data_IF_794990186091
#
_entry.id   IF_794990186091
#
_cell.length_a   1.000
_cell.length_b   1.000
_cell.length_c   1.000
_cell.angle_alpha   90.00
_cell.angle_beta   90.00
_cell.angle_gamma   90.00
#
_symmetry.space_group_name_H-M   'P 1'
#
loop_
_entity.id
_entity.type
_entity.pdbx_description
1 polymer ?
#
# COMPACT_ATOMS: atom_id res chain seq x y z
N UNK A 1 -16.53 -10.60 16.91
CA UNK A 1 -16.01 -9.31 16.97
C UNK A 1 -15.59 -8.63 15.83
N UNK A 2 -16.45 -7.11 15.71
CA UNK A 2 -16.01 -6.62 14.35
C UNK A 2 -14.03 -6.15 14.62
N UNK A 3 -13.33 -6.68 13.42
CA UNK A 3 -11.89 -5.76 13.39
C UNK A 3 -11.99 -4.59 13.50
N UNK A 4 -10.85 -4.05 14.24
CA UNK A 4 -10.45 -2.64 13.93
C UNK A 4 -10.18 -1.82 12.96
N UNK A 5 -10.20 -0.63 12.92
CA UNK A 5 -8.84 -0.35 11.72
C UNK A 5 -7.62 -1.01 11.27
N UNK A 6 -6.99 -1.50 12.46
CA UNK A 6 -5.22 -1.56 12.73
C UNK A 6 -5.15 -2.58 11.80
N UNK A 7 -6.52 -3.65 12.12
CA UNK A 7 -6.61 -4.87 12.29
C UNK A 7 -7.10 -5.29 10.78
N UNK A 8 -8.09 -4.24 10.05
CA UNK A 8 -8.44 -4.06 8.80
C UNK A 8 -7.08 -4.29 7.47
N UNK A 9 -6.39 -2.80 8.05
CA UNK A 9 -5.37 -2.44 7.42
C UNK A 9 -4.26 -3.84 7.42
N UNK A 10 -3.89 -4.46 8.48
CA UNK A 10 -2.77 -5.42 8.61
C UNK A 10 -3.49 -6.80 7.36
N UNK A 11 -4.89 -6.92 7.74
CA UNK A 11 -5.39 -7.82 6.57
C UNK A 11 -5.29 -7.42 5.25
N UNK A 12 -5.29 -6.29 4.56
CA UNK A 12 -5.29 -5.97 3.46
C UNK A 12 -3.42 -5.81 3.29
N UNK A 13 -2.56 -5.27 3.66
CA UNK A 13 -1.42 -5.01 3.74
C UNK A 13 -0.82 -6.87 3.79
N UNK A 14 -1.41 -7.75 4.48
CA UNK A 14 -1.25 -9.04 3.73
C UNK A 14 -1.36 -9.82 2.56
N UNK A 15 -3.01 -9.17 1.70
CA UNK A 15 -3.03 -9.45 1.00
C UNK A 15 -2.25 -8.97 -0.21
N UNK A 16 -1.89 -7.55 0.18
CA UNK A 16 -0.96 -7.09 -0.92
C UNK A 16 0.63 -8.07 -1.31
N UNK A 17 0.91 -7.92 0.45
CA UNK A 17 2.51 -8.42 0.78
C UNK A 17 2.33 -10.15 -0.46
N UNK A 18 1.06 -10.79 -0.24
CA UNK A 18 1.51 -12.23 -0.83
C UNK A 18 1.30 -12.15 -2.12
N UNK A 19 0.23 -11.25 -2.82
CA UNK A 19 0.81 -10.84 -4.30
C UNK A 19 2.23 -10.20 -4.87
N UNK A 20 2.64 -9.80 -4.16
CA UNK A 20 3.92 -8.49 -4.55
C UNK A 20 4.67 -10.00 -4.58
N UNK A 21 5.54 -10.79 -3.14
CA UNK A 21 5.92 -11.46 -3.00
C UNK A 21 6.29 -12.45 -3.96
N UNK A 22 4.73 -13.28 -4.55
CA UNK A 22 4.55 -14.64 -5.42
C UNK A 22 5.28 -13.71 -6.79
N UNK A 23 4.81 -12.39 -7.09
CA UNK A 23 5.09 -12.18 -8.34
C UNK A 23 6.80 -11.57 -8.61
N UNK A 24 7.16 -11.59 -7.43
CA UNK A 24 8.59 -10.87 -7.18
C UNK A 24 9.70 -12.90 -6.95
N UNK A 25 8.57 -13.58 -7.00
CA UNK A 25 9.23 -15.40 -7.09
C UNK A 25 10.07 -15.23 -5.64
N UNK A 26 9.33 -14.61 -4.44
CA UNK A 26 9.98 -14.75 -3.21
C UNK A 26 10.84 -13.67 -2.53
N UNK A 27 10.97 -12.41 -4.12
CA UNK A 27 11.08 -11.19 -3.49
C UNK A 27 13.07 -11.36 -4.42
N UNK A 28 13.17 -11.83 -5.32
CA UNK A 28 14.47 -12.55 -6.10
C UNK A 28 14.38 -11.29 -7.28
N UNK A 29 13.39 -11.55 -8.19
CA UNK A 29 13.15 -10.90 -9.48
C UNK A 29 12.60 -9.35 -9.28
N UNK A 30 13.56 -8.87 -10.23
CA UNK A 30 13.79 -7.35 -10.30
C UNK A 30 12.80 -7.21 -11.58
N UNK A 31 11.50 -6.42 -11.73
CA UNK A 31 10.92 -5.94 -12.52
C UNK A 31 11.43 -4.64 -13.32
N UNK A 32 12.16 -4.64 -14.48
CA UNK A 32 13.15 -3.42 -14.90
C UNK A 32 12.37 -3.49 -16.41
N UNK A 33 12.18 -2.10 -16.86
CA UNK A 33 12.13 -1.64 -18.49
C UNK A 33 13.21 -1.26 -19.19
N UNK A 34 13.52 -2.35 -19.88
CA UNK A 34 14.59 -2.35 -21.03
C UNK A 34 14.11 -1.49 -22.57
N UNK A 35 14.50 -0.88 -22.85
CA UNK A 35 14.00 -0.26 -24.05
C UNK A 35 14.88 -0.69 -25.14
N UNK A 36 16.28 -1.25 -25.05
CA UNK A 36 16.89 -2.33 -26.01
C UNK A 36 16.22 -3.31 -26.67
N UNK A 37 15.15 -4.01 -25.05
CA UNK A 37 14.47 -5.75 -25.83
C UNK A 37 13.28 -5.34 -26.04
N UNK A 38 12.78 -5.81 -27.29
CA UNK A 38 11.73 -5.94 -28.09
C UNK A 38 10.77 -7.38 -27.93
N UNK A 39 9.56 -6.78 -27.61
CA UNK A 39 8.58 -7.84 -28.00
C UNK A 39 8.07 -8.17 -29.76
N UNK A 40 8.57 -8.87 -30.31
CA UNK A 40 7.93 -9.11 -31.84
C UNK A 40 6.92 -9.11 -31.70
N UNK A 41 5.94 -8.89 -31.97
CA UNK A 41 4.52 -9.30 -32.65
C UNK A 41 3.99 -8.51 -33.94
N UNK A 42 2.85 -9.70 -34.50
CA UNK A 42 2.50 -9.02 -35.74
C UNK A 42 2.19 -7.89 -35.87
N UNK A 43 2.07 -7.20 -34.52
CA UNK A 43 2.15 -5.47 -35.24
C UNK A 43 3.30 -5.14 -34.69
N UNK A 44 4.29 -4.89 -34.63
CA UNK A 44 5.74 -4.82 -34.64
C UNK A 44 6.30 -4.85 -33.06
N UNK A 45 7.41 -4.73 -33.48
CA UNK A 45 8.48 -4.56 -31.73
C UNK A 45 7.49 -3.48 -30.50
N UNK A 46 7.23 -3.88 -29.60
CA UNK A 46 6.75 -3.84 -28.43
C UNK A 46 7.81 -3.42 -26.93
N UNK A 47 7.55 -1.82 -26.62
CA UNK A 47 8.43 -1.97 -25.60
C UNK A 47 7.89 -3.19 -24.16
N UNK A 48 9.53 -3.66 -23.59
CA UNK A 48 8.84 -4.43 -22.64
C UNK A 48 9.70 -4.21 -21.55
N UNK A 49 8.48 -4.87 -20.06
CA UNK A 49 9.18 -4.87 -19.09
C UNK A 49 9.69 -6.38 -18.72
N UNK A 50 10.41 -6.27 -18.20
CA UNK A 50 11.11 -7.65 -17.74
C UNK A 50 11.59 -8.00 -16.47
N UNK A 51 11.64 -9.00 -15.83
CA UNK A 51 12.02 -9.84 -14.78
C UNK A 51 13.94 -10.53 -15.18
N UNK A 52 14.02 -9.43 -14.25
CA UNK A 52 15.81 -10.30 -14.02
C UNK A 52 16.17 -10.61 -12.55
N UNK A 53 16.77 -11.76 -12.75
CA UNK A 53 17.27 -12.55 -11.39
C UNK A 53 18.47 -12.62 -11.10
N UNK A 54 19.63 -11.52 -12.28
CA UNK A 54 21.32 -11.88 -12.04
C UNK A 54 21.25 -13.19 -13.40
N UNK A 55 20.45 -14.12 -13.54
CA UNK A 55 20.66 -15.66 -13.95
C UNK A 55 20.05 -15.57 -15.34
N UNK A 56 18.69 -15.27 -15.22
CA UNK A 56 17.60 -15.33 -16.34
C UNK A 56 16.45 -14.31 -16.81
N UNK A 57 16.32 -13.91 -17.98
CA UNK A 57 15.22 -12.79 -18.41
C UNK A 57 13.88 -12.98 -18.77
N UNK A 58 12.92 -12.76 -18.38
CA UNK A 58 11.62 -13.06 -18.47
C UNK A 58 10.60 -12.00 -18.55
N UNK A 59 9.93 -11.93 -19.70
CA UNK A 59 9.44 -11.02 -19.92
C UNK A 59 8.15 -10.37 -18.95
N UNK A 60 7.55 -9.67 -18.64
CA UNK A 60 6.22 -9.33 -17.35
C UNK A 60 5.45 -8.44 -17.90
N UNK A 61 5.29 -7.67 -19.12
CA UNK A 61 4.50 -6.79 -19.98
C UNK A 61 5.17 -6.53 -21.02
N UNK A 62 4.05 -6.15 -22.24
CA UNK A 62 4.70 -5.61 -23.39
C UNK A 62 4.01 -4.42 -23.39
N UNK A 63 4.12 -3.31 -23.61
CA UNK A 63 3.79 -2.20 -23.66
C UNK A 63 3.24 -1.70 -25.07
N UNK A 64 2.17 -1.56 -25.27
CA UNK A 64 1.66 -1.83 -26.76
C UNK A 64 2.18 -0.04 -27.76
N UNK A 65 2.87 -0.16 -28.80
CA UNK A 65 3.16 0.80 -29.65
C UNK A 65 2.03 2.02 -30.37
N UNK A 66 0.79 1.57 -30.53
CA UNK A 66 0.41 1.78 -31.30
C UNK A 66 -0.26 3.32 -30.55
N UNK A 67 0.28 3.79 -29.66
CA UNK A 67 0.27 5.32 -29.33
C UNK A 67 1.90 5.66 -28.86
N UNK A 68 2.66 5.18 -28.91
CA UNK A 68 4.32 5.96 -29.35
C UNK A 68 4.53 5.84 -28.32
N UNK A 69 3.75 7.41 -27.23
CA UNK A 69 4.37 8.03 -25.85
C UNK A 69 4.24 7.50 -24.91
N UNK A 70 2.87 6.78 -25.29
CA UNK A 70 2.36 6.00 -23.88
C UNK A 70 2.95 4.68 -23.42
N UNK A 71 3.26 4.04 -24.60
CA UNK A 71 3.80 2.73 -24.35
C UNK A 71 5.22 2.94 -23.21
N UNK A 72 6.04 3.86 -23.38
CA UNK A 72 6.94 4.05 -22.83
C UNK A 72 6.70 4.45 -21.16
N UNK A 73 6.05 5.32 -20.88
CA UNK A 73 5.20 5.45 -19.43
C UNK A 73 4.49 4.39 -19.26
N UNK A 74 3.87 3.53 -19.87
CA UNK A 74 3.42 2.25 -19.19
C UNK A 74 4.33 1.04 -18.79
N UNK A 75 5.33 0.95 -19.33
CA UNK A 75 6.59 0.42 -18.82
C UNK A 75 7.26 0.73 -18.01
N UNK A 76 7.55 1.85 -17.80
CA UNK A 76 8.39 2.79 -17.08
C UNK A 76 7.52 2.34 -15.63
N UNK A 77 5.85 2.87 -15.82
CA UNK A 77 5.18 2.94 -14.70
C UNK A 77 4.74 1.36 -14.26
N UNK A 78 4.79 0.31 -14.73
CA UNK A 78 5.04 -1.32 -14.51
C UNK A 78 6.26 -1.64 -13.92
N UNK A 79 7.26 -1.12 -14.09
CA UNK A 79 8.46 -1.08 -13.58
C UNK A 79 8.78 -0.86 -12.46
N UNK A 80 7.90 0.52 -12.77
CA UNK A 80 8.12 0.96 -11.37
C UNK A 80 7.54 0.22 -10.01
N UNK A 81 6.55 -0.16 -10.23
CA UNK A 81 5.66 -1.13 -9.39
C UNK A 81 6.15 -2.52 -9.20
N UNK A 82 8.07 -2.46 -9.38
CA UNK A 82 8.56 -3.48 -8.78
C UNK A 82 8.34 -4.25 -7.35
N UNK A 83 8.27 -5.86 -7.44
CA UNK A 83 7.71 -6.16 -5.86
C UNK A 83 8.59 -6.39 -4.93
N UNK A 84 10.14 -5.95 -5.12
CA UNK A 84 10.86 -5.70 -4.27
C UNK A 84 10.24 -4.34 -3.50
N UNK A 85 9.90 -3.18 -4.24
CA UNK A 85 9.49 -1.73 -3.74
C UNK A 85 8.35 -1.80 -3.09
N UNK A 86 7.67 -2.74 -3.63
CA UNK A 86 6.04 -2.57 -2.92
C UNK A 86 6.11 -3.89 -1.68
N UNK A 87 7.04 -4.12 -1.14
CA UNK A 87 7.20 -5.21 0.18
C UNK A 87 7.84 -4.08 0.66
N UNK A 88 8.48 -3.25 0.62
CA UNK A 88 9.37 -2.35 1.34
C UNK A 88 8.48 -0.99 1.75
N UNK A 89 7.18 -0.68 0.78
CA UNK A 89 6.24 -0.28 0.97
C UNK A 89 5.11 -0.62 2.08
N UNK A 90 4.66 -2.07 1.82
CA UNK A 90 4.45 -2.69 2.94
C UNK A 90 4.67 -2.45 4.13
N UNK A 91 5.84 -3.43 4.31
CA UNK A 91 6.79 -3.14 5.30
C UNK A 91 6.68 -1.21 6.40
N UNK A 92 7.24 -0.32 5.29
CA UNK A 92 7.29 0.64 6.16
C UNK A 92 5.43 1.49 6.59
N UNK A 93 4.59 0.67 6.00
CA UNK A 93 2.81 0.96 6.19
C UNK A 93 2.84 0.09 7.69
N UNK A 94 3.34 -0.84 7.24
CA UNK A 94 3.45 -1.83 9.06
C UNK A 94 3.75 -0.72 10.26
N UNK A 95 5.02 -0.73 10.22
CA UNK A 95 5.45 0.25 10.93
C UNK A 95 4.81 1.44 11.32
N UNK A 96 4.72 2.35 10.75
CA UNK A 96 3.50 3.54 10.79
C UNK A 96 2.29 2.94 11.63
N UNK A 97 1.51 1.52 10.87
CA UNK A 97 0.30 1.20 11.58
C UNK A 97 0.98 0.85 13.19
N UNK A 98 2.25 0.10 13.87
CA UNK A 98 3.01 0.04 15.05
C UNK A 98 3.28 0.80 16.02
N UNK A 99 3.94 1.72 14.92
CA UNK A 99 3.82 3.42 16.02
C UNK A 99 2.55 4.40 16.08
N UNK A 100 1.40 3.93 15.89
CA UNK A 100 0.56 4.73 16.22
C UNK A 100 -0.59 3.30 16.99
N UNK A 101 0.11 2.98 18.31
CA UNK A 101 -1.11 1.78 18.96
C UNK A 101 -2.13 2.12 19.57
N UNK A 102 -3.80 1.73 19.38
CA UNK A 102 -4.52 2.40 20.10
C UNK A 102 -4.86 1.49 21.31
N UNK A 103 -5.44 2.46 22.02
CA UNK A 103 -6.05 1.93 23.48
C UNK A 103 -7.35 2.40 23.97
N UNK A 104 -8.04 1.63 24.92
CA UNK A 104 -8.86 1.92 25.20
C UNK A 104 -9.03 2.64 26.80
N UNK A 105 -7.59 2.61 27.23
CA UNK A 105 -7.26 3.53 28.46
C UNK A 105 -7.71 4.99 28.20
N UNK A 106 -8.19 5.19 27.95
CA UNK A 106 -8.53 6.91 27.34
C UNK A 106 -9.38 7.61 28.62
N UNK A 107 -9.02 8.92 28.68
CA UNK A 107 -9.68 9.64 29.32
C UNK A 107 -10.82 10.56 28.32
N UNK A 108 -12.26 11.05 28.70
CA UNK A 108 -12.80 12.09 28.18
C UNK A 108 -12.41 13.09 27.58
N UNK A 109 -12.33 13.62 26.21
CA UNK A 109 -12.10 14.81 25.51
C UNK A 109 -12.91 15.90 26.61
N UNK A 110 -11.91 17.01 26.99
CA UNK A 110 -11.85 18.09 28.17
C UNK A 110 -12.99 18.78 27.20
N UNK A 111 -13.54 19.09 25.88
CA UNK A 111 -14.12 19.82 25.32
C UNK A 111 -14.99 19.07 24.55
N UNK A 112 -16.39 18.99 24.45
CA UNK A 112 -17.50 18.92 23.37
C UNK A 112 -17.68 17.58 23.12
N UNK A 113 -17.36 16.35 22.83
CA UNK A 113 -17.80 15.22 22.29
C UNK A 113 -17.41 14.43 23.19
N UNK A 114 -18.44 13.53 23.55
CA UNK A 114 -18.14 12.38 24.14
C UNK A 114 -17.00 11.55 23.17
N UNK A 115 -15.85 11.38 24.11
CA UNK A 115 -14.97 10.23 23.06
C UNK A 115 -15.54 8.97 22.81
N UNK A 116 -14.76 8.73 21.91
CA UNK A 116 -15.51 6.72 21.01
C UNK A 116 -14.80 5.76 22.42
N UNK A 117 -14.41 6.15 23.11
CA UNK A 117 -13.77 5.14 24.43
C UNK A 117 -12.61 4.65 24.03
N UNK A 118 -11.46 4.85 23.10
CA UNK A 118 -10.65 4.39 22.64
C UNK A 118 -9.71 5.86 21.89
N UNK A 119 -8.13 5.86 21.88
CA UNK A 119 -7.39 6.73 21.04
C UNK A 119 -6.13 5.83 20.78
N UNK A 120 -5.57 6.87 19.87
CA UNK A 120 -4.42 6.32 19.36
C UNK A 120 -3.15 7.16 20.40
N UNK A 121 -1.99 6.30 21.21
CA UNK A 121 -1.38 6.87 21.97
C UNK A 121 -0.77 7.76 21.80
N UNK A 122 -0.53 7.92 20.69
CA UNK A 122 0.73 8.56 20.39
C UNK A 122 0.42 10.13 19.58
N UNK A 123 -1.24 10.30 19.05
CA UNK A 123 -1.82 11.13 18.27
C UNK A 123 -2.53 11.73 19.40
N UNK A 124 -3.45 10.97 20.22
CA UNK A 124 -4.13 11.70 21.19
C UNK A 124 -3.64 11.94 22.48
N UNK A 125 -2.56 11.92 22.91
CA UNK A 125 -1.73 12.20 24.14
C UNK A 125 -1.95 13.59 24.58
N UNK A 126 -3.00 13.63 26.05
CA UNK A 126 -2.76 15.11 26.59
C UNK A 126 -1.87 14.91 27.71
N UNK A 127 -1.10 14.95 27.71
CA UNK A 127 -0.16 15.23 29.25
C UNK A 127 0.02 14.19 29.72
N UNK A 128 0.46 13.08 28.90
CA UNK A 128 0.85 11.34 28.94
C UNK A 128 -0.42 11.03 29.43
N UNK A 129 -1.62 11.47 29.10
CA UNK A 129 -3.12 10.61 29.28
C UNK A 129 -3.52 10.49 27.53
N UNK A 130 -3.77 9.31 26.95
CA UNK A 130 -4.61 9.30 25.74
C UNK A 130 -6.18 9.70 26.16
N UNK A 131 -6.65 10.91 25.23
CA UNK A 131 -7.57 11.29 24.76
C UNK A 131 -8.48 10.32 23.96
N UNK A 132 -10.12 9.84 24.26
CA UNK A 132 -11.06 8.87 23.54
C UNK A 132 -11.35 9.63 22.31
N UNK A 133 -10.28 10.02 21.16
CA UNK A 133 -11.04 10.46 19.51
C UNK A 133 -11.17 9.65 19.23
N UNK A 134 -10.76 7.67 18.77
CA UNK A 134 -10.59 7.01 18.12
C UNK A 134 -9.51 6.71 17.28
N UNK A 135 -9.68 6.17 15.82
CA UNK A 135 -8.68 6.41 15.39
C UNK A 135 -7.72 7.35 14.62
N UNK A 136 -6.56 7.67 14.74
CA UNK A 136 -5.96 9.18 14.22
C UNK A 136 -6.07 9.22 13.05
N UNK A 137 -6.02 10.43 12.58
CA UNK A 137 -5.77 10.63 11.12
C UNK A 137 -4.74 10.08 10.49
N UNK A 138 -3.39 9.72 10.82
CA UNK A 138 -2.67 8.98 10.02
C UNK A 138 -3.14 7.50 10.09
N UNK A 139 -3.99 6.70 10.88
CA UNK A 139 -4.63 5.21 10.48
C UNK A 139 -5.25 5.62 9.21
N UNK A 140 -6.11 6.35 9.17
CA UNK A 140 -7.48 6.84 8.15
C UNK A 140 -6.41 6.79 6.96
N UNK A 141 -5.01 7.72 7.10
CA UNK A 141 -4.94 8.31 5.30
C UNK A 141 -4.38 7.10 5.14
N UNK A 142 -3.39 5.70 6.07
CA UNK A 142 -3.05 4.39 5.23
C UNK A 142 -4.11 3.90 4.50
N UNK A 143 -5.51 3.85 5.08
CA UNK A 143 -6.78 2.97 4.69
C UNK A 143 -7.52 3.72 3.39
N UNK A 144 -6.93 4.88 2.67
CA UNK A 144 -7.35 5.60 1.17
C UNK A 144 -7.30 4.22 0.09
N UNK A 145 -6.16 3.95 -0.05
CA UNK A 145 -5.73 2.89 -0.87
C UNK A 145 -7.08 2.34 -1.13
N UNK A 146 -7.75 1.75 0.12
CA UNK A 146 -8.55 0.35 0.22
C UNK A 146 -10.14 0.76 0.37
N UNK A 147 -10.56 2.28 -0.08
CA UNK A 147 -11.65 2.84 0.45
C UNK A 147 -12.94 2.24 -0.49
N UNK A 148 -12.97 1.75 -1.49
CA UNK A 148 -13.26 0.54 -2.09
C UNK A 148 -13.92 -0.19 -1.62
N UNK A 149 -12.98 -0.67 -0.55
CA UNK A 149 -12.73 -2.56 -0.01
C UNK A 149 -13.95 -2.56 0.57
N UNK A 150 -15.10 -3.59 0.15
CA UNK A 150 -16.42 -3.98 0.78
C UNK A 150 -16.36 -4.05 2.48
N UNK A 151 -15.28 -4.17 2.92
CA UNK A 151 -15.40 -4.78 4.46
C UNK A 151 -14.69 -2.90 5.04
N UNK A 152 -14.33 -2.11 4.23
CA UNK A 152 -14.03 -0.27 4.18
C UNK A 152 -15.22 0.07 5.39
N UNK A 153 -15.30 0.81 5.98
CA UNK A 153 -16.37 1.32 7.25
C UNK A 153 -16.31 2.70 6.79
N UNK A 154 -16.72 3.75 6.95
CA UNK A 154 -17.43 5.11 6.93
C UNK A 154 -16.74 5.53 8.13
N UNK A 155 -16.45 5.39 9.33
CA UNK A 155 -15.89 6.13 10.07
C UNK A 155 -14.11 5.69 10.23
N UNK A 156 -13.81 5.26 8.80
CA UNK A 156 -12.25 5.26 8.60
C UNK A 156 -12.40 6.27 7.62
N UNK A 157 -12.79 6.85 7.34
CA UNK A 157 -12.42 8.59 6.39
C UNK A 157 -11.80 8.92 6.79
N UNK A 158 -11.31 9.61 6.51
CA UNK A 158 -10.34 10.85 6.96
C UNK A 158 -10.74 12.23 7.59
N UNK A 159 -10.78 12.51 8.37
CA UNK A 159 -10.96 13.83 8.51
C UNK A 159 -10.90 14.51 7.89
N UNK A 160 -11.39 15.78 7.36
CA UNK A 160 -11.00 17.27 6.59
C UNK A 160 -10.09 18.10 7.16
#
# INVERSE_FOLDING_TARGET
>A
MTSDLAAFLRARLDEDQKLAFEAGNGGHDHWIFNPELTWNSGNGPRQAVVRFNGSALGYVAAADPVYGKYGEWNAKHIACWDPARVLAEIEAKRRIIDAHPITTSTINPGYGKTGAGFGCEVCHDWDGATEGYGYCQTLRLIALPYAEHPDYRQEWVPEE
#
